data_IF_258695360320
#
_entry.id   IF_258695360320
#
_cell.length_a   1.000
_cell.length_b   1.000
_cell.length_c   1.000
_cell.angle_alpha   90.00
_cell.angle_beta   90.00
_cell.angle_gamma   90.00
#
_symmetry.space_group_name_H-M   'P 1'
#
loop_
_entity.id
_entity.type
_entity.pdbx_description
1 polymer ?
#
# COMPACT_ATOMS: atom_id res chain seq x y z
N UNK A 1 13.28 4.68 0.55
CA UNK A 1 12.60 3.12 -0.16
C UNK A 1 12.00 3.96 -1.47
N UNK A 2 12.58 3.51 -2.55
CA UNK A 2 11.78 3.59 -3.75
C UNK A 2 10.75 3.65 -4.10
N UNK A 3 9.83 4.04 -4.67
CA UNK A 3 8.29 3.48 -4.94
C UNK A 3 9.07 1.80 -6.16
N UNK A 4 9.34 1.76 -6.90
CA UNK A 4 10.20 1.14 -8.14
C UNK A 4 10.75 -0.05 -6.85
N UNK A 5 11.02 0.01 -6.56
CA UNK A 5 11.50 -1.16 -5.26
C UNK A 5 10.82 -1.91 -4.50
N UNK A 6 9.62 -1.35 -3.95
CA UNK A 6 7.99 -1.98 -3.86
C UNK A 6 7.24 -2.27 -5.06
N UNK A 7 7.46 -1.81 -5.75
CA UNK A 7 6.47 -2.28 -6.41
C UNK A 7 7.51 -4.00 -7.62
N UNK A 8 8.29 -3.53 -7.78
CA UNK A 8 9.15 -4.84 -8.21
C UNK A 8 8.90 -5.97 -6.99
N UNK A 9 9.19 -5.67 -5.99
CA UNK A 9 8.46 -6.89 -4.61
C UNK A 9 6.93 -7.28 -4.97
N UNK A 10 6.16 -6.63 -5.14
CA UNK A 10 4.86 -6.85 -5.32
C UNK A 10 4.90 -7.75 -6.89
N UNK A 11 5.67 -7.01 -7.53
CA UNK A 11 5.46 -8.45 -9.16
C UNK A 11 6.29 -9.17 -8.87
N UNK A 12 7.02 -9.51 -7.79
CA UNK A 12 7.84 -10.56 -7.22
C UNK A 12 9.34 -10.78 -8.59
N UNK A 13 9.58 -9.47 -9.24
CA UNK A 13 10.51 -9.60 -9.66
C UNK A 13 11.95 -9.42 -9.23
N UNK A 14 13.09 -9.70 -9.20
CA UNK A 14 14.14 -9.46 -8.49
C UNK A 14 14.72 -7.76 -8.98
N UNK A 15 15.07 -7.12 -8.45
CA UNK A 15 15.52 -5.60 -8.41
C UNK A 15 16.53 -5.12 -7.48
N UNK A 16 17.62 -4.83 -8.15
CA UNK A 16 18.75 -3.74 -7.04
C UNK A 16 18.43 -2.69 -8.03
N UNK A 17 18.70 -1.93 -7.00
CA UNK A 17 17.77 -0.27 -7.03
C UNK A 17 19.84 0.24 -6.65
N UNK A 18 19.77 1.72 -7.59
CA UNK A 18 21.17 2.20 -7.06
C UNK A 18 22.35 1.93 -7.54
N UNK A 19 22.25 1.70 -8.66
CA UNK A 19 23.91 0.77 -8.76
C UNK A 19 24.82 2.09 -9.55
N UNK A 20 24.37 3.14 -9.49
CA UNK A 20 25.04 4.53 -9.78
C UNK A 20 25.61 4.20 -11.70
N UNK A 21 26.06 3.01 -11.95
CA UNK A 21 26.96 2.88 -13.17
C UNK A 21 26.31 2.02 -14.20
N UNK A 22 25.06 1.68 -13.80
CA UNK A 22 24.78 0.72 -14.72
C UNK A 22 23.91 0.87 -15.98
N UNK A 23 23.71 1.97 -16.53
CA UNK A 23 23.49 2.63 -17.20
C UNK A 23 24.37 2.68 -17.99
N UNK A 24 25.63 2.95 -18.07
CA UNK A 24 26.87 3.15 -18.39
C UNK A 24 27.74 1.72 -18.63
N UNK A 25 27.72 0.52 -18.31
CA UNK A 25 28.06 -0.72 -18.37
C UNK A 25 27.03 -1.22 -19.51
N UNK A 26 26.27 -1.29 -19.67
CA UNK A 26 25.06 -1.84 -19.42
C UNK A 26 24.19 -1.98 -21.25
N UNK A 27 24.55 -2.45 -22.08
CA UNK A 27 24.12 -2.11 -23.71
C UNK A 27 23.41 -3.48 -23.47
N UNK A 28 22.44 -3.06 -25.06
CA UNK A 28 21.54 -3.37 -25.29
C UNK A 28 21.61 -4.98 -25.65
N UNK A 29 21.16 -6.19 -25.36
CA UNK A 29 21.30 -7.49 -26.03
C UNK A 29 22.63 -8.00 -25.17
N UNK A 30 22.84 -7.57 -24.05
CA UNK A 30 23.89 -8.13 -22.69
C UNK A 30 23.00 -8.53 -22.01
N UNK A 31 23.64 -10.14 -21.67
CA UNK A 31 23.27 -11.09 -20.77
C UNK A 31 23.61 -10.34 -19.36
N UNK A 32 22.48 -10.84 -17.94
CA UNK A 32 22.67 -9.93 -17.05
C UNK A 32 21.82 -10.95 -16.24
N UNK A 33 22.76 -11.30 -14.71
CA UNK A 33 22.10 -11.68 -13.98
C UNK A 33 21.35 -10.75 -13.03
N UNK A 34 20.68 -11.08 -12.46
CA UNK A 34 20.23 -9.30 -11.27
C UNK A 34 19.97 -10.42 -9.96
N UNK A 35 20.61 -10.55 -8.69
CA UNK A 35 20.69 -10.94 -7.81
C UNK A 35 20.18 -9.99 -6.83
N UNK A 36 18.65 -10.32 -6.18
CA UNK A 36 18.19 -9.45 -5.28
C UNK A 36 18.00 -9.42 -3.96
N UNK A 37 18.87 -10.96 -3.65
CA UNK A 37 19.38 -11.29 -2.73
C UNK A 37 20.49 -10.97 -2.28
N UNK A 38 21.97 -10.07 -2.93
CA UNK A 38 22.90 -9.98 -2.45
C UNK A 38 22.82 -9.00 -2.79
N UNK A 39 21.86 -7.72 -3.81
CA UNK A 39 22.05 -6.30 -3.87
C UNK A 39 23.13 -6.86 -5.44
N UNK A 40 23.52 -7.56 -6.09
CA UNK A 40 24.21 -7.46 -7.36
C UNK A 40 23.78 -7.93 -8.65
N UNK A 41 24.36 -7.23 -9.91
CA UNK A 41 24.53 -7.23 -11.21
C UNK A 41 25.31 -7.68 -11.85
N UNK A 42 25.20 -8.43 -12.43
CA UNK A 42 26.62 -9.63 -13.25
C UNK A 42 26.08 -9.52 -14.45
N UNK A 43 26.97 -8.41 -15.18
CA UNK A 43 26.97 -8.08 -16.90
C UNK A 43 27.49 -9.22 -17.69
N UNK A 44 27.42 -9.45 -18.49
CA UNK A 44 28.13 -10.58 -19.48
C UNK A 44 28.29 -11.53 -18.30
N UNK A 45 27.77 -12.80 -17.88
CA UNK A 45 28.34 -13.52 -16.97
C UNK A 45 29.17 -14.49 -18.38
N UNK A 46 30.11 -15.35 -17.40
CA UNK A 46 30.18 -16.59 -18.31
C UNK A 46 29.59 -17.28 -17.77
N UNK A 47 29.72 -18.62 -18.67
CA UNK A 47 28.57 -19.80 -18.78
C UNK A 47 28.97 -20.59 -17.19
N UNK A 48 30.06 -20.75 -16.92
CA UNK A 48 30.41 -21.39 -15.21
C UNK A 48 29.54 -20.61 -13.97
N UNK A 49 29.54 -18.60 -14.03
CA UNK A 49 28.97 -18.16 -13.40
C UNK A 49 27.43 -18.32 -13.49
N UNK A 50 26.67 -18.15 -14.91
CA UNK A 50 25.32 -18.87 -15.34
C UNK A 50 25.01 -19.97 -15.32
N UNK A 51 25.78 -21.08 -14.56
CA UNK A 51 25.52 -22.16 -13.93
C UNK A 51 25.42 -22.08 -12.85
N UNK A 52 26.61 -21.41 -11.88
CA UNK A 52 26.37 -21.12 -10.52
C UNK A 52 24.76 -20.79 -9.62
N UNK A 53 24.55 -19.70 -11.11
CA UNK A 53 23.41 -19.18 -10.60
C UNK A 53 22.14 -19.36 -11.15
N UNK A 54 22.09 -20.59 -12.25
CA UNK A 54 20.91 -21.31 -12.29
C UNK A 54 21.00 -22.35 -11.24
N UNK A 55 21.80 -22.67 -10.39
CA UNK A 55 21.82 -23.88 -9.45
C UNK A 55 21.05 -22.96 -8.31
N UNK A 56 21.72 -21.81 -7.94
CA UNK A 56 20.87 -20.94 -6.98
C UNK A 56 19.96 -20.68 -7.17
N UNK A 57 19.33 -19.93 -8.40
CA UNK A 57 18.03 -20.23 -8.37
C UNK A 57 16.95 -21.12 -8.35
N UNK A 58 17.62 -22.24 -8.60
CA UNK A 58 16.78 -23.09 -8.38
C UNK A 58 16.57 -24.07 -6.89
N UNK A 59 17.46 -23.34 -6.31
CA UNK A 59 17.76 -23.80 -4.86
C UNK A 59 16.83 -22.96 -4.07
N UNK A 60 16.94 -22.06 -3.99
CA UNK A 60 15.71 -20.57 -3.69
C UNK A 60 14.24 -21.10 -4.25
N UNK A 61 14.35 -21.49 -5.22
CA UNK A 61 12.58 -21.78 -6.04
C UNK A 61 12.17 -23.26 -4.98
N UNK A 62 13.17 -24.46 -4.69
CA UNK A 62 12.83 -25.31 -3.77
C UNK A 62 12.68 -25.10 -2.45
N UNK A 63 13.71 -24.08 -2.11
CA UNK A 63 13.10 -23.43 -0.41
C UNK A 63 11.60 -22.55 -0.41
N UNK A 64 11.57 -21.76 -1.36
CA UNK A 64 10.08 -21.21 -0.91
C UNK A 64 9.00 -21.73 -1.40
N UNK A 65 9.30 -23.00 -1.83
CA UNK A 65 8.16 -24.24 -2.44
C UNK A 65 7.98 -25.17 -0.77
N UNK A 66 9.27 -25.42 -0.03
CA UNK A 66 9.17 -26.11 1.03
C UNK A 66 8.54 -25.26 2.12
N UNK A 67 8.45 -24.16 2.48
CA UNK A 67 7.66 -23.41 3.35
C UNK A 67 6.54 -23.33 3.08
N UNK A 68 6.04 -24.64 4.07
CA UNK A 68 5.02 -24.87 4.35
C UNK A 68 4.01 -24.12 5.78
N UNK A 69 3.64 -23.26 5.71
CA UNK A 69 2.88 -22.60 6.70
C UNK A 69 1.74 -23.04 6.76
N UNK A 70 1.52 -23.43 8.14
CA UNK A 70 0.33 -24.56 8.50
C UNK A 70 -1.14 -23.44 8.47
N UNK A 71 -1.90 -23.95 7.58
CA UNK A 71 -3.30 -22.93 7.28
C UNK A 71 -3.90 -22.24 8.17
N UNK A 72 -3.73 -22.92 9.46
CA UNK A 72 -4.52 -23.01 10.79
C UNK A 72 -3.77 -22.89 12.18
N UNK A 73 -2.21 -22.16 12.28
CA UNK A 73 -2.08 -22.02 13.88
C UNK A 73 -2.30 -20.86 13.57
N UNK A 74 -2.96 -20.18 14.37
CA UNK A 74 -3.02 -19.03 15.62
C UNK A 74 -2.14 -18.60 15.49
N UNK A 75 -1.85 -17.14 15.31
CA UNK A 75 -0.08 -16.73 15.96
C UNK A 75 0.09 -16.19 16.80
N UNK A 76 0.88 -16.96 18.11
CA UNK A 76 0.22 -16.77 19.34
C UNK A 76 2.29 -16.86 19.84
N UNK A 77 2.88 -15.96 20.49
CA UNK A 77 3.95 -16.02 21.19
C UNK A 77 4.48 -17.67 22.13
N UNK A 78 5.31 -17.55 22.67
CA UNK A 78 5.31 -18.78 23.66
C UNK A 78 4.84 -18.41 24.76
N UNK A 79 4.58 -17.59 25.50
CA UNK A 79 3.46 -17.32 26.33
C UNK A 79 2.21 -17.15 26.14
N UNK A 80 1.35 -17.46 24.69
CA UNK A 80 0.25 -17.60 24.29
C UNK A 80 -0.53 -16.50 24.34
N UNK A 81 0.09 -15.21 24.09
CA UNK A 81 -0.46 -13.86 23.65
C UNK A 81 -0.55 -13.65 22.21
N UNK A 82 -1.64 -13.72 21.70
CA UNK A 82 -2.18 -13.40 20.31
C UNK A 82 -1.64 -12.68 19.66
N UNK A 83 -0.80 -12.54 17.81
CA UNK A 83 -0.52 -11.77 17.38
C UNK A 83 -1.51 -12.04 16.12
N UNK A 84 -2.14 -10.39 15.76
CA UNK A 84 -2.06 -10.73 14.03
C UNK A 84 -1.26 -10.67 12.98
N UNK A 85 -1.17 -11.33 12.16
CA UNK A 85 -0.38 -11.20 10.84
C UNK A 85 -1.17 -10.99 9.77
N UNK A 86 -1.02 -9.51 9.13
CA UNK A 86 -1.71 -9.25 8.00
C UNK A 86 -0.57 -8.93 7.35
N UNK A 87 -1.35 -9.41 5.17
CA UNK A 87 -0.61 -8.92 4.81
C UNK A 87 -0.55 -7.43 4.30
N UNK A 88 0.29 -6.68 3.60
CA UNK A 88 0.30 -5.59 2.31
C UNK A 88 0.11 -5.73 1.39
N UNK A 89 -0.34 -5.07 0.53
CA UNK A 89 -1.25 -5.36 -0.70
C UNK A 89 -0.65 -3.72 -1.57
N UNK A 90 -0.67 -4.31 -2.72
CA UNK A 90 -0.54 -2.83 -3.39
C UNK A 90 -1.80 -3.54 -4.64
N UNK A 91 -2.07 -4.21 -5.06
CA UNK A 91 -2.77 -5.01 -6.10
C UNK A 91 -3.42 -5.92 -5.97
N UNK A 92 -4.92 -6.39 -6.54
CA UNK A 92 -6.00 -7.68 -5.53
C UNK A 92 -5.42 -8.95 -5.81
N UNK A 93 -4.27 -8.77 -7.02
CA UNK A 93 -3.83 -10.15 -7.63
C UNK A 93 -2.78 -10.47 -6.17
N UNK A 94 -2.47 -10.15 -5.84
CA UNK A 94 -1.59 -10.02 -4.23
C UNK A 94 -3.02 -11.42 -2.92
N UNK A 95 -3.78 -11.04 -3.40
CA UNK A 95 -4.88 -11.40 -2.57
C UNK A 95 -4.85 -13.08 -2.51
N UNK A 96 -4.56 -14.07 -3.33
CA UNK A 96 -4.45 -15.47 -2.96
C UNK A 96 -2.87 -15.89 -2.75
N UNK A 97 -2.08 -15.32 -2.67
CA UNK A 97 -0.55 -15.17 -2.23
C UNK A 97 -0.73 -14.79 -0.57
N UNK A 98 -1.49 -13.77 0.19
CA UNK A 98 -1.78 -13.49 1.46
C UNK A 98 -2.51 -14.56 2.27
N UNK A 99 -3.47 -15.29 1.65
CA UNK A 99 -4.72 -16.33 2.10
C UNK A 99 -3.45 -17.51 1.84
N UNK A 100 -2.51 -17.70 1.20
CA UNK A 100 -1.46 -19.00 0.56
C UNK A 100 -0.72 -18.78 2.05
N UNK A 101 0.02 -17.52 2.42
CA UNK A 101 0.44 -17.68 3.64
C UNK A 101 -0.24 -18.04 4.64
N UNK A 102 -1.15 -17.85 4.54
CA UNK A 102 -2.29 -17.73 6.18
C UNK A 102 -1.97 -16.36 6.81
N UNK A 103 -2.27 -14.92 6.02
CA UNK A 103 -2.15 -14.39 6.81
C UNK A 103 -3.41 -13.80 7.20
N UNK A 104 -3.86 -13.22 8.58
CA UNK A 104 -5.09 -12.68 8.94
C UNK A 104 -5.41 -11.39 8.22
N UNK A 105 -5.92 -11.70 7.12
CA UNK A 105 -6.50 -10.57 6.47
C UNK A 105 -5.35 -9.26 5.61
N UNK A 106 -5.70 -8.48 5.66
CA UNK A 106 -4.96 -7.27 4.56
C UNK A 106 -4.64 -5.92 5.72
N UNK A 107 -3.31 -5.85 6.66
CA UNK A 107 -2.83 -4.68 7.25
C UNK A 107 -2.65 -3.72 6.52
N UNK A 108 -2.43 -3.66 5.58
CA UNK A 108 -2.14 -2.55 4.39
C UNK A 108 -2.48 -2.55 3.20
N UNK A 109 -3.48 -1.97 2.48
CA UNK A 109 -3.67 -1.48 1.19
C UNK A 109 -3.51 -0.41 0.81
N UNK A 110 -2.39 -0.45 -0.06
CA UNK A 110 -1.45 1.38 -0.74
C UNK A 110 -2.64 0.99 -2.22
N UNK A 111 -3.35 2.29 -1.39
CA UNK A 111 -4.57 2.71 -2.59
C UNK A 111 -4.03 3.69 -4.28
N UNK A 112 -2.63 3.69 -4.16
CA UNK A 112 -1.95 4.42 -5.18
C UNK A 112 -2.14 3.73 -7.19
N UNK A 113 -2.02 2.30 -6.42
CA UNK A 113 -1.75 1.81 -8.18
C UNK A 113 -2.94 2.26 -9.06
N UNK A 114 -4.51 2.48 -8.19
CA UNK A 114 -5.33 3.33 -9.49
C UNK A 114 -5.24 4.14 -10.24
N UNK A 115 -3.99 4.87 -9.07
CA UNK A 115 -4.11 6.88 -10.07
C UNK A 115 -2.94 6.58 -10.74
N UNK A 116 -1.94 5.53 -10.65
CA UNK A 116 -0.73 5.54 -11.50
C UNK A 116 -0.80 5.17 -12.97
N UNK A 117 -0.23 5.69 -14.42
CA UNK A 117 0.12 5.94 -15.43
C UNK A 117 -1.49 5.97 -16.12
N UNK A 118 -2.28 7.05 -15.28
CA UNK A 118 -3.52 7.65 -15.86
C UNK A 118 -3.59 9.05 -16.07
N UNK A 119 -4.02 9.21 -17.59
CA UNK A 119 -4.27 11.00 -17.73
C UNK A 119 -5.14 11.91 -16.63
N UNK A 120 -6.41 10.68 -16.24
CA UNK A 120 -7.21 11.23 -15.42
C UNK A 120 -7.73 10.48 -14.85
N UNK A 121 -8.47 11.55 -13.26
CA UNK A 121 -8.35 10.94 -12.11
C UNK A 121 -9.94 9.56 -11.82
N UNK A 122 -9.34 8.56 -11.36
CA UNK A 122 -10.37 7.60 -10.82
C UNK A 122 -11.65 7.49 -10.55
N UNK A 123 -12.90 7.71 -11.08
CA UNK A 123 -14.44 8.04 -10.70
C UNK A 123 -14.30 7.43 -9.45
N UNK A 124 -15.38 7.36 -8.78
CA UNK A 124 -16.01 7.14 -7.57
C UNK A 124 -16.37 5.30 -7.75
N UNK A 125 -17.05 5.26 -8.46
CA UNK A 125 -17.73 3.84 -9.02
C UNK A 125 -16.32 2.78 -9.50
N UNK A 126 -15.25 3.28 -9.78
CA UNK A 126 -14.52 2.49 -10.53
C UNK A 126 -13.65 2.23 -9.12
N UNK A 127 -13.65 3.20 -8.34
CA UNK A 127 -12.61 2.77 -6.82
C UNK A 127 -13.17 2.15 -5.99
N UNK A 128 -15.00 2.18 -6.05
CA UNK A 128 -15.47 1.48 -5.24
C UNK A 128 -15.85 -0.33 -5.91
N UNK A 129 -15.65 -0.04 -7.13
CA UNK A 129 -15.90 -1.78 -7.55
C UNK A 129 -14.33 -2.66 -7.15
N UNK A 130 -13.40 -1.51 -7.43
CA UNK A 130 -11.98 -1.74 -6.79
C UNK A 130 -12.10 -2.46 -5.11
N UNK A 131 -12.19 -1.66 -4.55
CA UNK A 131 -12.41 -1.56 -3.27
C UNK A 131 -13.47 -3.07 -2.63
N UNK A 132 -14.40 -3.14 -3.39
CA UNK A 132 -15.56 -3.78 -3.00
C UNK A 132 -15.16 -5.19 -2.71
N UNK A 133 -14.42 -5.70 -4.60
CA UNK A 133 -14.04 -6.82 -4.70
C UNK A 133 -12.71 -6.76 -3.74
N UNK A 134 -11.52 -6.57 -3.37
CA UNK A 134 -10.98 -6.57 -1.96
C UNK A 134 -11.56 -7.07 -0.71
N UNK A 135 -12.49 -6.04 -0.34
CA UNK A 135 -13.00 -6.54 1.01
C UNK A 135 -13.69 -7.85 0.56
N UNK A 136 -14.39 -8.12 -0.41
CA UNK A 136 -15.45 -9.31 -0.13
C UNK A 136 -14.26 -10.64 -0.29
N UNK A 137 -13.07 -10.53 -0.64
CA UNK A 137 -12.35 -12.04 -1.22
C UNK A 137 -11.64 -11.59 0.08
N UNK A 138 -11.10 -10.95 0.93
CA UNK A 138 -10.84 -11.09 2.16
C UNK A 138 -11.72 -11.09 3.84
N UNK A 139 -12.52 -11.31 3.08
CA UNK A 139 -13.63 -11.92 4.15
C UNK A 139 -13.68 -13.04 4.58
N UNK A 140 -13.96 -13.58 6.30
CA UNK A 140 -14.25 -12.86 7.21
C UNK A 140 -13.00 -11.48 7.99
N UNK A 141 -11.84 -11.90 7.42
CA UNK A 141 -10.81 -10.86 7.94
C UNK A 141 -11.15 -9.51 7.34
N UNK A 142 -10.39 -8.62 7.64
CA UNK A 142 -10.12 -7.00 7.75
C UNK A 142 -9.22 -7.16 6.61
N UNK A 143 -9.84 -5.71 5.94
CA UNK A 143 -8.89 -4.73 5.16
C UNK A 143 -8.34 -3.44 5.70
N UNK A 144 -6.94 -3.02 5.85
CA UNK A 144 -6.90 -1.54 6.03
C UNK A 144 -6.74 -1.22 5.05
N UNK A 145 -7.82 -0.08 4.02
CA UNK A 145 -7.52 0.79 3.24
C UNK A 145 -6.24 2.32 3.79
N UNK A 146 -5.58 1.96 2.80
CA UNK A 146 -4.74 4.10 3.43
C UNK A 146 -5.32 4.65 2.06
N UNK A 147 -6.07 5.83 1.83
CA UNK A 147 -6.18 6.91 1.55
C UNK A 147 -4.46 6.93 0.45
N UNK A 148 -4.85 7.80 -0.23
CA UNK A 148 -4.07 8.01 -1.24
C UNK A 148 -2.39 8.67 -1.14
N UNK A 149 -1.39 7.98 -1.06
CA UNK A 149 -0.47 8.67 -0.64
C UNK A 149 0.49 9.21 -2.03
N UNK A 150 -0.03 10.31 -2.47
CA UNK A 150 0.91 10.49 -3.66
C UNK A 150 1.26 11.98 -3.60
N UNK A 151 2.73 12.52 -4.11
CA UNK A 151 2.93 13.88 -4.37
C UNK A 151 2.51 14.69 -5.61
N UNK A 152 2.18 15.62 -5.32
CA UNK A 152 1.54 16.72 -6.79
C UNK A 152 2.93 16.03 -8.08
N UNK A 153 3.64 15.74 -7.45
CA UNK A 153 4.74 15.53 -8.71
C UNK A 153 4.92 14.42 -9.62
N UNK A 154 3.45 13.40 -9.17
CA UNK A 154 2.92 12.61 -9.92
C UNK A 154 1.57 12.74 -10.85
N UNK A 155 0.92 14.03 -10.77
CA UNK A 155 -0.51 13.99 -11.27
C UNK A 155 0.59 15.16 -12.73
N UNK A 156 1.53 14.35 -13.00
CA UNK A 156 2.06 14.90 -14.13
C UNK A 156 1.43 15.53 -15.29
N UNK A 157 0.06 15.58 -15.68
CA UNK A 157 -0.97 15.77 -16.36
C UNK A 157 -1.99 17.22 -16.02
N UNK A 158 -1.30 17.57 -14.94
CA UNK A 158 -1.80 19.14 -14.65
C UNK A 158 -1.26 20.24 -14.14
N UNK A 159 -1.16 21.25 -14.98
CA UNK A 159 -0.49 22.25 -15.09
C UNK A 159 0.26 23.38 -13.81
N UNK A 160 -1.13 22.77 -12.68
CA UNK A 160 -1.09 23.45 -11.78
C UNK A 160 -0.20 22.96 -10.55
N UNK A 161 0.39 21.91 -10.67
CA UNK A 161 1.62 21.58 -9.48
C UNK A 161 2.65 22.25 -9.47
N UNK A 162 3.49 22.76 -8.22
CA UNK A 162 4.64 23.72 -8.32
C UNK A 162 5.56 22.24 -8.24
N UNK A 163 6.13 22.68 -9.30
CA UNK A 163 7.69 21.86 -8.76
C UNK A 163 8.54 21.95 -7.47
N UNK A 164 8.19 21.44 -6.77
CA UNK A 164 8.57 21.56 -5.17
C UNK A 164 9.98 20.87 -4.98
N UNK A 165 10.86 21.90 -4.01
CA UNK A 165 12.51 21.11 -3.88
C UNK A 165 12.45 19.97 -3.03
N UNK A 166 11.73 19.67 -2.34
CA UNK A 166 11.44 18.17 -2.06
C UNK A 166 10.19 17.67 -1.97
N UNK A 167 9.75 17.03 -2.50
CA UNK A 167 8.44 16.09 -2.79
C UNK A 167 8.15 15.37 -1.41
N UNK A 168 8.96 14.53 -1.00
CA UNK A 168 8.71 14.04 0.05
C UNK A 168 8.98 14.61 1.60
N UNK A 169 8.67 15.63 1.50
CA UNK A 169 8.58 16.84 3.00
C UNK A 169 7.43 17.19 2.26
N UNK A 170 7.22 18.05 0.93
CA UNK A 170 6.05 19.13 0.57
C UNK A 170 4.35 18.60 0.66
N UNK A 171 4.29 18.85 -0.76
CA UNK A 171 2.42 18.60 -0.72
C UNK A 171 2.27 17.11 -1.27
N UNK A 172 2.38 16.22 -0.47
CA UNK A 172 1.88 14.91 -0.25
C UNK A 172 0.68 14.42 0.55
N UNK A 173 -0.25 13.32 -0.26
CA UNK A 173 -0.44 12.35 0.98
C UNK A 173 -2.10 12.87 1.52
N UNK A 174 -1.64 13.35 2.89
CA UNK A 174 -3.26 13.81 3.97
C UNK A 174 -3.43 15.15 2.87
N UNK A 175 -2.36 16.26 2.83
CA UNK A 175 -2.01 17.69 2.81
C UNK A 175 -2.56 17.66 1.58
N UNK A 176 -2.48 16.48 0.53
CA UNK A 176 -3.12 16.97 -1.01
C UNK A 176 -4.48 17.16 -0.83
N UNK A 177 -4.65 15.57 0.47
CA UNK A 177 -6.39 15.32 -0.12
C UNK A 177 -7.16 16.86 1.02
N UNK A 178 -6.63 17.68 1.96
CA UNK A 178 -7.38 18.25 2.38
C UNK A 178 -7.47 20.02 1.59
N UNK A 179 -6.30 19.72 0.79
CA UNK A 179 -6.08 20.49 -0.25
C UNK A 179 -6.98 20.61 -1.37
N UNK A 180 -7.35 19.64 -1.77
CA UNK A 180 -8.46 18.88 -3.24
C UNK A 180 -8.97 18.04 -2.45
N UNK A 181 -9.97 18.49 -1.72
CA UNK A 181 -11.45 17.99 -1.12
C UNK A 181 -12.00 17.13 -2.17
N UNK A 182 -11.94 17.26 -3.10
CA UNK A 182 -13.14 17.38 -4.39
C UNK A 182 -12.36 15.73 -4.37
N UNK A 183 -11.17 15.57 -5.19
CA UNK A 183 -10.68 14.46 -4.91
C UNK A 183 -10.65 13.38 -3.71
N UNK A 184 -10.16 14.01 -2.50
CA UNK A 184 -10.79 12.82 -1.25
C UNK A 184 -11.61 12.71 -1.11
N UNK A 185 -12.95 13.22 -1.10
CA UNK A 185 -14.31 12.67 -1.21
C UNK A 185 -14.53 11.89 -2.11
N UNK A 186 -13.98 11.73 -3.11
CA UNK A 186 -14.63 10.47 -3.91
C UNK A 186 -13.76 9.20 -3.46
N UNK A 187 -12.65 9.39 -2.88
CA UNK A 187 -12.08 7.76 -2.48
C UNK A 187 -12.64 7.51 -0.98
N UNK A 188 -12.88 8.65 -0.32
CA UNK A 188 -13.72 8.75 0.92
C UNK A 188 -15.15 7.82 0.61
N UNK A 189 -15.83 8.03 -0.44
CA UNK A 189 -17.07 7.84 -0.45
C UNK A 189 -16.87 6.10 -1.24
N UNK A 190 -16.51 5.99 -1.83
CA UNK A 190 -15.94 5.07 -2.57
C UNK A 190 -15.53 3.59 -1.33
N UNK A 191 -14.40 4.23 -0.40
CA UNK A 191 -14.36 3.31 0.41
C UNK A 191 -15.38 2.90 1.69
N UNK A 192 -16.38 4.14 2.07
CA UNK A 192 -17.09 3.81 2.72
C UNK A 192 -18.26 2.67 2.15
N UNK A 193 -18.48 3.27 0.96
CA UNK A 193 -19.47 2.33 0.25
C UNK A 193 -18.81 0.56 0.38
N UNK A 194 -17.30 0.53 0.25
CA UNK A 194 -16.82 -0.84 0.14
C UNK A 194 -16.94 -1.28 1.41
N UNK A 195 -17.31 -0.49 2.88
CA UNK A 195 -17.14 -0.93 3.80
C UNK A 195 -18.57 -1.76 4.31
N UNK A 196 -20.04 -1.93 3.40
CA UNK A 196 -20.93 -2.62 3.38
C UNK A 196 -20.86 -4.20 4.52
N UNK A 197 -20.11 -5.10 4.47
CA UNK A 197 -19.40 -6.19 5.19
C UNK A 197 -18.78 -5.94 6.68
N UNK A 198 -18.92 -4.60 7.22
CA UNK A 198 -17.71 -4.49 8.08
C UNK A 198 -16.72 -4.93 8.44
N UNK A 199 -15.99 -5.13 7.49
CA UNK A 199 -14.68 -5.79 7.58
C UNK A 199 -13.50 -5.00 6.97
N UNK A 200 -14.07 -3.67 6.38
CA UNK A 200 -13.22 -2.63 6.16
C UNK A 200 -12.94 -1.50 7.22
N UNK A 201 -11.42 -1.25 7.63
CA UNK A 201 -10.92 -0.02 8.02
C UNK A 201 -10.51 1.00 7.59
N UNK A 202 -10.19 2.20 7.48
CA UNK A 202 -9.60 3.09 6.72
C UNK A 202 -8.53 3.72 7.64
N UNK A 203 -7.42 4.08 6.43
CA UNK A 203 -6.47 4.41 7.61
C UNK A 203 -5.50 5.62 6.76
N UNK A 204 -5.05 7.13 7.66
CA UNK A 204 -5.02 8.40 6.87
C UNK A 204 -3.30 8.30 6.84
N UNK A 205 -2.68 8.61 6.07
CA UNK A 205 -1.14 8.43 5.58
C UNK A 205 -0.54 9.88 6.20
N UNK A 206 0.43 10.04 6.36
CA UNK A 206 1.54 11.26 6.67
C UNK A 206 0.58 12.30 7.80
N UNK A 207 0.20 11.83 8.80
CA UNK A 207 -0.92 12.54 9.75
C UNK A 207 0.60 13.04 10.76
N UNK A 208 0.41 14.10 10.92
CA UNK A 208 1.83 15.13 11.33
C UNK A 208 1.22 15.71 12.88
N UNK A 209 -0.31 16.35 12.89
CA UNK A 209 -0.54 16.41 14.28
C UNK A 209 -2.23 16.55 14.37
N UNK A 210 -3.02 16.65 15.08
CA UNK A 210 -4.59 16.14 15.55
C UNK A 210 -5.32 17.29 14.79
N UNK A 211 -4.85 18.28 14.21
CA UNK A 211 -5.71 19.42 13.28
C UNK A 211 -6.34 18.55 11.80
N UNK A 212 -4.93 18.06 11.08
CA UNK A 212 -4.87 17.57 10.05
C UNK A 212 -5.77 16.04 10.50
N UNK A 213 -6.01 15.14 11.52
CA UNK A 213 -6.97 14.21 11.53
C UNK A 213 -8.06 14.63 11.92
N UNK A 214 -8.47 15.60 12.20
CA UNK A 214 -9.88 16.25 12.64
C UNK A 214 -10.61 17.08 11.45
N UNK A 215 -9.66 17.14 10.67
CA UNK A 215 -10.19 18.30 9.34
C UNK A 215 -10.75 16.62 8.54
N UNK A 216 -9.67 15.38 8.44
CA UNK A 216 -9.59 14.27 7.25
C UNK A 216 -11.29 13.63 8.11
N UNK A 217 -11.38 13.40 9.32
CA UNK A 217 -12.75 12.77 10.08
C UNK A 217 -13.93 13.91 9.78
N UNK A 218 -13.55 14.94 9.55
CA UNK A 218 -15.06 16.02 9.36
C UNK A 218 -15.32 15.76 7.96
N UNK A 219 -14.37 15.51 6.89
CA UNK A 219 -14.40 15.44 5.68
C UNK A 219 -15.28 13.61 5.58
N UNK A 220 -14.56 12.75 6.07
CA UNK A 220 -15.38 11.25 6.47
C UNK A 220 -17.03 11.59 6.37
N UNK A 221 -17.21 12.38 7.94
CA UNK A 221 -18.05 12.09 8.01
C UNK A 221 -19.43 13.38 7.10
N UNK A 222 -18.68 14.24 6.19
CA UNK A 222 -19.18 15.20 5.52
C UNK A 222 -20.15 13.97 4.03
N UNK A 223 -19.03 12.88 4.18
CA UNK A 223 -19.37 11.93 2.85
C UNK A 223 -19.97 11.20 3.47
N UNK A 224 -20.50 10.18 4.98
CA UNK A 224 -21.27 9.98 5.54
C UNK A 224 -22.46 9.84 5.07
N UNK A 225 -22.96 11.71 5.78
CA UNK A 225 -24.03 12.11 4.94
C UNK A 225 -24.69 12.26 3.65
N UNK A 226 -23.40 12.97 2.83
CA UNK A 226 -23.75 12.83 1.49
C UNK A 226 -24.45 11.35 1.05
N UNK A 227 -23.51 10.16 0.88
CA UNK A 227 -23.98 9.00 1.11
C UNK A 227 -25.70 8.53 1.66
N UNK A 228 -25.84 8.86 2.72
CA UNK A 228 -26.78 8.70 3.65
C UNK A 228 -28.42 9.35 2.50
N UNK A 229 -27.87 10.56 2.20
CA UNK A 229 -29.02 11.30 1.00
C UNK A 229 -29.16 10.38 -0.23
N UNK A 230 -27.99 10.02 -0.89
CA UNK A 230 -28.03 9.42 -2.17
C UNK A 230 -28.23 7.87 -2.04
N UNK A 231 -28.51 7.55 -0.91
CA UNK A 231 -29.12 6.01 -0.34
C UNK A 231 -28.43 5.06 -0.70
N UNK A 232 -27.18 5.63 -0.04
CA UNK A 232 -26.62 4.63 -0.51
C UNK A 232 -25.73 3.79 1.13
N UNK A 233 -25.65 2.44 1.03
CA UNK A 233 -25.16 1.44 2.29
C UNK A 233 -23.53 1.91 2.20
N UNK A 234 -23.39 2.08 3.27
CA UNK A 234 -22.14 2.12 4.18
C UNK A 234 -22.19 1.47 5.51
N UNK A 235 -20.45 0.96 6.21
CA UNK A 235 -20.55 0.96 7.75
C UNK A 235 -20.57 2.16 8.62
N UNK A 236 -21.47 2.36 9.24
CA UNK A 236 -21.45 4.10 9.97
C UNK A 236 -20.34 3.88 10.99
N UNK A 237 -19.67 2.19 11.42
CA UNK A 237 -19.01 2.69 12.53
C UNK A 237 -17.95 2.29 11.87
N UNK A 238 -17.20 2.40 10.87
CA UNK A 238 -16.51 1.89 10.41
C UNK A 238 -15.25 2.48 11.05
N UNK A 239 -13.85 1.99 11.73
CA UNK A 239 -12.72 2.24 12.18
C UNK A 239 -11.70 2.97 11.34
N UNK A 240 -11.45 3.97 11.91
CA UNK A 240 -10.38 5.20 11.41
C UNK A 240 -9.49 5.07 12.30
N UNK A 241 -8.27 5.03 11.47
CA UNK A 241 -6.47 5.04 12.18
C UNK A 241 -6.08 5.85 11.31
N UNK A 242 -4.86 6.41 11.62
CA UNK A 242 -3.91 7.28 11.43
C UNK A 242 -1.99 6.23 11.10
N UNK A 243 -1.95 6.52 10.05
CA UNK A 243 -0.34 6.14 10.06
C UNK A 243 0.76 6.80 10.88
N UNK A 244 1.30 6.02 11.67
CA UNK A 244 2.66 7.15 12.60
C UNK A 244 3.67 6.81 11.81
N UNK A 245 3.83 7.29 10.95
CA UNK A 245 4.94 7.59 10.29
C UNK A 245 6.07 8.92 9.88
N UNK A 246 5.39 10.25 10.49
CA UNK A 246 6.06 11.26 10.71
C UNK A 246 6.47 11.50 12.39
N UNK A 247 7.45 12.11 12.56
CA UNK A 247 8.22 12.03 13.91
C UNK A 247 7.25 12.78 14.92
N UNK A 248 6.58 13.73 14.31
CA UNK A 248 5.39 14.36 15.42
C UNK A 248 4.42 13.63 15.53
N UNK A 249 3.98 12.64 14.94
CA UNK A 249 2.74 12.18 15.07
C UNK A 249 3.08 10.96 16.23
N UNK A 250 4.47 10.53 16.03
CA UNK A 250 5.04 9.47 17.45
C UNK A 250 4.83 10.41 18.48
N UNK A 251 5.68 11.27 18.41
CA UNK A 251 5.73 12.41 19.98
C UNK A 251 4.37 12.91 20.49
N UNK A 252 3.61 12.82 19.87
CA UNK A 252 2.04 13.09 20.30
C UNK A 252 1.07 11.60 19.65
N UNK A 253 1.05 10.92 19.88
CA UNK A 253 0.94 9.69 19.81
C UNK A 253 0.03 9.21 21.05
N UNK A 254 -0.20 9.93 21.88
CA UNK A 254 -1.06 9.64 22.74
C UNK A 254 -1.98 10.77 22.89
N UNK A 255 -2.08 12.01 22.06
CA UNK A 255 -3.59 12.85 21.90
C UNK A 255 -4.36 12.60 20.30
N UNK A 256 -3.30 11.62 19.92
CA UNK A 256 -3.88 11.03 18.32
C UNK A 256 -4.80 9.97 18.89
N UNK A 257 -4.19 8.77 19.66
CA UNK A 257 -4.69 7.49 19.87
C UNK A 257 -6.11 8.34 20.82
N UNK A 258 -6.46 9.44 21.09
CA UNK A 258 -8.26 9.54 21.87
C UNK A 258 -8.67 9.69 20.83
N UNK A 259 -8.42 10.01 19.06
CA UNK A 259 -9.06 10.33 18.39
C UNK A 259 -8.90 8.92 17.25
N UNK A 260 -8.42 7.97 17.16
CA UNK A 260 -8.42 6.91 16.37
C UNK A 260 -8.71 5.87 16.87
N UNK A 261 -8.71 4.68 15.88
CA UNK A 261 -9.40 3.31 16.75
C UNK A 261 -8.00 2.47 17.05
N UNK A 262 -7.08 2.94 15.63
CA UNK A 262 -6.13 2.13 15.69
C UNK A 262 -4.34 3.24 14.98
N UNK A 263 -3.36 2.61 14.71
CA UNK A 263 -2.32 2.84 14.11
C UNK A 263 -2.08 1.85 13.24
#
# INVERSE_FOLDING_TARGET
TSHTAIIAKSLRIPAVVGLEVATDNIRSGDRIIVDGSSGLVIVRPTDKVLKEYRKKSNLYTKEVKAIHIPKAVKVCTKDGKAIVVSGNIELPEEIPLIKKYGAEGIGLYRTEFIFLGRRDLPSEEEQYKAYSKVAKEVSPHSVIFRTIDIGGDKFLSQPEVPHEMSPFLGWRAIRFCLARPEVFKVQLKAILRASVGNNVKLMFPMISGIEELRQAKALLDKCKKELKKEGKKFDNNISVGAMIEVPSAALTADVLAKECDFF
#
